data_IF_314226875974
#
_entry.id   IF_314226875974
#
_cell.length_a   1.000
_cell.length_b   1.000
_cell.length_c   1.000
_cell.angle_alpha   90.00
_cell.angle_beta   90.00
_cell.angle_gamma   90.00
#
_symmetry.space_group_name_H-M   'P 1'
#
loop_
_entity.id
_entity.type
_entity.pdbx_description
1 polymer ?
#
# COMPACT_ATOMS: atom_id res chain seq x y z
N UNK A 1 -18.86 50.37 24.00
CA UNK A 1 -18.54 48.89 24.20
C UNK A 1 -17.00 48.67 24.52
N UNK A 2 -16.95 48.65 25.81
CA UNK A 2 -15.64 48.11 26.05
C UNK A 2 -15.02 47.20 26.02
N UNK A 3 -14.63 46.43 24.78
CA UNK A 3 -13.75 44.98 24.64
C UNK A 3 -12.83 44.74 25.34
N UNK A 4 -12.55 43.93 26.54
CA UNK A 4 -11.22 43.30 27.12
C UNK A 4 -10.26 42.99 26.87
N UNK A 5 -9.08 43.79 26.35
CA UNK A 5 -8.04 43.43 26.01
C UNK A 5 -7.56 42.46 25.63
N UNK A 6 -8.02 41.57 27.10
CA UNK A 6 -7.68 39.97 26.94
C UNK A 6 -8.98 38.89 26.02
N UNK A 7 -10.08 39.29 25.50
CA UNK A 7 -11.03 38.58 24.91
C UNK A 7 -10.32 39.32 23.53
N UNK A 8 -10.01 40.49 23.32
CA UNK A 8 -9.34 40.69 21.85
C UNK A 8 -8.22 39.63 21.15
N UNK A 9 -7.50 39.63 22.57
CA UNK A 9 -6.47 38.31 22.68
C UNK A 9 -6.24 37.24 22.26
N UNK A 10 -7.27 37.05 22.54
CA UNK A 10 -7.90 35.24 22.69
C UNK A 10 -9.09 35.15 21.28
N UNK A 11 -9.58 36.18 20.86
CA UNK A 11 -10.09 36.20 19.50
C UNK A 11 -9.08 35.75 18.38
N UNK A 12 -7.84 36.62 18.80
CA UNK A 12 -6.83 37.21 18.23
C UNK A 12 -6.31 35.38 17.10
N UNK A 13 -5.97 34.82 18.51
CA UNK A 13 -5.47 33.35 18.91
C UNK A 13 -5.93 32.44 18.23
N UNK A 14 -7.85 32.15 18.60
CA UNK A 14 -8.67 31.53 17.99
C UNK A 14 -8.69 31.63 16.00
N UNK A 15 -8.58 32.78 16.01
CA UNK A 15 -8.75 33.24 14.57
C UNK A 15 -7.41 32.19 13.76
N UNK A 16 -6.31 32.25 13.89
CA UNK A 16 -5.21 31.82 13.96
C UNK A 16 -5.02 30.33 13.62
N UNK A 17 -5.75 29.35 14.34
CA UNK A 17 -6.00 28.25 14.41
C UNK A 17 -6.65 27.81 12.94
N UNK A 18 -7.54 28.64 12.95
CA UNK A 18 -8.79 28.71 11.70
C UNK A 18 -7.95 28.30 10.29
N UNK A 19 -6.83 28.76 10.11
CA UNK A 19 -5.95 28.96 8.92
C UNK A 19 -5.40 27.98 8.57
N UNK A 20 -5.19 26.88 9.32
CA UNK A 20 -4.07 25.85 8.89
C UNK A 20 -4.61 24.83 7.39
N UNK A 21 -3.70 25.38 6.75
CA UNK A 21 -3.50 24.99 5.57
C UNK A 21 -3.85 22.81 5.67
N UNK A 22 -4.95 22.31 4.58
CA UNK A 22 -4.96 20.99 4.73
C UNK A 22 -3.85 20.10 4.41
N UNK A 23 -2.62 19.79 4.68
CA UNK A 23 -1.87 19.22 4.43
C UNK A 23 -1.87 17.46 3.99
N UNK A 24 -2.44 17.66 2.26
CA UNK A 24 -2.23 16.57 1.75
C UNK A 24 -0.96 16.34 1.18
N UNK A 25 -0.86 14.83 1.92
CA UNK A 25 0.11 14.10 1.31
C UNK A 25 -0.39 13.24 0.24
N UNK A 26 -0.15 13.97 -1.06
CA UNK A 26 -0.48 12.85 -2.82
C UNK A 26 0.46 12.40 -2.78
N UNK A 27 -0.15 11.25 -2.73
CA UNK A 27 -0.16 9.72 -3.29
C UNK A 27 -0.17 9.35 -4.80
N UNK A 28 0.70 8.76 -5.68
CA UNK A 28 0.52 9.20 -7.00
C UNK A 28 -0.30 7.62 -7.37
N UNK A 29 -1.24 7.65 -7.73
CA UNK A 29 -2.11 6.53 -7.60
C UNK A 29 -1.56 6.05 -9.56
N UNK A 30 -1.50 4.87 -9.19
CA UNK A 30 -0.68 3.45 -10.50
C UNK A 30 -1.53 3.02 -11.37
N UNK A 31 -1.63 2.39 -12.21
CA UNK A 31 -2.39 1.51 -13.31
C UNK A 31 -2.21 -0.50 -13.18
N UNK A 32 -0.66 -0.24 -12.41
CA UNK A 32 -0.31 -1.46 -12.17
C UNK A 32 0.88 -1.10 -11.45
N UNK A 33 0.70 -3.04 -10.51
CA UNK A 33 2.03 -3.20 -9.91
C UNK A 33 2.74 -4.39 -10.48
N UNK A 34 3.88 -3.94 -10.27
CA UNK A 34 5.44 -5.10 -10.00
C UNK A 34 5.73 -5.99 -8.81
N UNK A 35 5.35 -7.31 -9.36
CA UNK A 35 5.64 -8.00 -8.00
C UNK A 35 6.42 -9.12 -8.35
N UNK A 36 7.38 -9.38 -7.01
CA UNK A 36 8.10 -10.70 -7.28
C UNK A 36 7.59 -11.53 -6.69
N UNK A 37 7.87 -12.70 -7.42
CA UNK A 37 7.68 -14.28 -6.33
C UNK A 37 8.97 -15.03 -6.54
N UNK A 38 9.31 -15.78 -5.54
CA UNK A 38 9.92 -16.83 -5.09
C UNK A 38 9.53 -17.60 -4.63
N UNK A 39 9.69 -18.66 -5.18
CA UNK A 39 9.99 -20.23 -5.43
C UNK A 39 11.04 -20.69 -4.27
N UNK A 40 10.10 -21.17 -2.72
CA UNK A 40 11.64 -21.27 -2.25
C UNK A 40 12.18 -22.94 -2.36
N UNK A 41 11.66 -23.72 -3.19
CA UNK A 41 11.78 -25.21 -2.95
C UNK A 41 12.51 -24.93 -4.45
N UNK A 42 12.47 -24.32 -5.55
CA UNK A 42 13.22 -24.46 -6.60
C UNK A 42 14.56 -22.98 -7.30
N UNK A 43 13.93 -22.46 -5.90
CA UNK A 43 14.96 -21.03 -5.62
C UNK A 43 14.75 -19.58 -6.95
N UNK A 44 13.78 -20.56 -7.60
CA UNK A 44 13.67 -19.48 -9.09
C UNK A 44 12.48 -17.90 -8.41
N UNK A 45 12.72 -17.12 -9.16
CA UNK A 45 12.27 -15.74 -8.72
C UNK A 45 11.64 -15.57 -10.36
N UNK A 46 10.28 -15.00 -10.40
CA UNK A 46 9.69 -14.89 -11.42
C UNK A 46 8.64 -13.40 -10.99
N UNK A 47 8.76 -12.05 -11.90
CA UNK A 47 8.57 -11.08 -11.83
C UNK A 47 6.85 -10.83 -12.64
N UNK A 48 6.36 -10.60 -12.25
CA UNK A 48 4.83 -10.55 -12.82
C UNK A 48 4.24 -8.66 -12.66
N UNK A 49 3.21 -8.08 -14.05
CA UNK A 49 2.98 -6.79 -13.91
C UNK A 49 1.28 -7.11 -13.65
N UNK A 50 1.23 -6.99 -12.95
CA UNK A 50 -0.73 -6.93 -12.22
C UNK A 50 -1.40 -5.37 -12.84
N UNK A 51 -2.66 -5.37 -13.21
CA UNK A 51 -3.32 -4.33 -13.34
C UNK A 51 -3.89 -4.61 -12.14
N UNK A 52 -4.28 -2.91 -11.56
CA UNK A 52 -5.20 -2.68 -10.59
C UNK A 52 -6.55 -3.31 -11.07
N UNK A 53 -7.62 -3.84 -10.02
CA UNK A 53 -8.45 -4.49 -10.49
C UNK A 53 -8.50 -5.83 -11.26
N UNK A 54 -7.21 -6.31 -11.53
CA UNK A 54 -6.93 -7.34 -12.09
C UNK A 54 -6.59 -8.87 -11.10
N UNK A 55 -6.22 -10.16 -11.84
CA UNK A 55 -5.94 -11.17 -10.98
C UNK A 55 -4.76 -11.89 -11.76
N UNK A 56 -3.59 -12.53 -11.02
CA UNK A 56 -3.14 -13.72 -12.01
C UNK A 56 -3.16 -15.28 -11.23
N UNK A 57 -2.84 -16.24 -11.89
CA UNK A 57 -2.71 -17.61 -11.19
C UNK A 57 -1.34 -17.58 -11.56
N UNK A 58 -0.65 -18.02 -10.22
CA UNK A 58 0.62 -18.01 -10.10
C UNK A 58 1.00 -19.58 -9.71
N UNK A 59 1.03 -20.79 -10.10
CA UNK A 59 0.53 -22.25 -9.34
C UNK A 59 -0.86 -22.58 -8.78
N UNK A 60 -0.52 -22.89 -7.61
CA UNK A 60 -1.87 -22.51 -6.84
C UNK A 60 -2.17 -21.08 -6.04
N UNK A 61 -1.60 -20.19 -6.21
CA UNK A 61 -1.40 -18.58 -5.83
C UNK A 61 -2.55 -18.04 -7.00
N UNK A 62 -3.35 -17.72 -6.49
CA UNK A 62 -4.14 -16.27 -6.95
C UNK A 62 -3.87 -15.13 -6.07
N UNK A 63 -3.72 -14.16 -6.87
CA UNK A 63 -3.01 -12.84 -6.64
C UNK A 63 -4.07 -11.52 -7.24
N UNK A 64 -4.82 -11.09 -6.27
CA UNK A 64 -5.43 -9.98 -7.14
C UNK A 64 -4.99 -8.62 -6.65
N UNK A 65 -5.13 -7.31 -7.25
CA UNK A 65 -4.93 -6.23 -7.24
C UNK A 65 -5.78 -5.43 -6.81
N UNK A 66 -5.37 -4.64 -5.83
CA UNK A 66 -6.60 -3.32 -5.79
C UNK A 66 -6.50 -2.11 -5.65
N UNK A 67 -4.98 -2.04 -5.70
CA UNK A 67 -4.74 -0.66 -5.42
C UNK A 67 -2.95 -0.27 -5.51
N UNK A 68 -2.37 0.56 -6.36
CA UNK A 68 -1.19 0.70 -6.03
C UNK A 68 -0.56 1.94 -6.04
N UNK A 69 0.09 2.64 -5.13
CA UNK A 69 0.44 4.02 -4.96
C UNK A 69 1.77 4.41 -4.96
N UNK A 70 2.81 5.21 -5.02
CA UNK A 70 3.52 5.89 -5.05
C UNK A 70 3.85 7.21 -4.47
N UNK A 71 5.14 7.05 -3.83
CA UNK A 71 5.42 8.81 -3.35
C UNK A 71 5.64 9.41 -4.36
N UNK A 72 5.04 10.77 -4.29
CA UNK A 72 5.71 11.65 -5.18
C UNK A 72 7.16 11.96 -5.36
N UNK A 73 7.36 12.37 -6.58
CA UNK A 73 9.19 12.83 -6.76
C UNK A 73 10.04 13.19 -5.90
N UNK A 74 9.33 14.42 -5.36
CA UNK A 74 9.83 15.15 -3.69
C UNK A 74 10.08 14.23 -2.78
N UNK A 75 9.78 13.30 -2.74
CA UNK A 75 9.22 12.23 -1.18
C UNK A 75 10.67 10.90 -1.73
N UNK A 76 10.82 10.67 -0.47
CA UNK A 76 11.26 9.49 -0.83
C UNK A 76 10.91 8.56 -1.27
N UNK A 77 11.42 7.89 -2.24
CA UNK A 77 10.64 6.63 -3.04
C UNK A 77 10.09 5.73 -2.46
N UNK A 78 8.81 5.67 -2.49
CA UNK A 78 7.80 4.27 -1.60
C UNK A 78 6.86 4.22 -2.54
N UNK A 79 6.62 2.35 -2.70
CA UNK A 79 5.46 2.12 -2.97
C UNK A 79 4.44 1.30 -2.27
N UNK A 80 3.30 1.50 -2.20
CA UNK A 80 2.06 0.38 -1.82
C UNK A 80 1.12 -0.10 -2.43
N UNK A 81 0.72 -1.27 -2.02
CA UNK A 81 0.22 -2.20 -2.98
C UNK A 81 -0.89 -2.79 -1.81
N UNK A 82 -1.92 -2.47 -2.07
CA UNK A 82 -3.49 -3.35 -1.76
C UNK A 82 -3.47 -4.65 -2.31
N UNK A 83 -3.46 -5.46 -1.67
CA UNK A 83 -3.63 -7.07 -2.43
C UNK A 83 -4.21 -7.92 -1.61
N UNK A 84 -4.59 -8.90 -2.07
CA UNK A 84 -5.47 -10.10 -1.65
C UNK A 84 -4.58 -11.42 -2.56
N UNK A 85 -4.34 -12.36 -1.57
CA UNK A 85 -3.73 -13.66 -2.04
C UNK A 85 -4.18 -14.69 -1.74
N UNK A 86 -5.09 -15.54 -1.85
CA UNK A 86 -5.38 -17.33 -1.83
C UNK A 86 -4.93 -18.27 -2.42
N UNK A 87 -4.41 -19.51 -1.72
CA UNK A 87 -4.11 -20.83 -1.93
C UNK A 87 -5.12 -22.05 -2.32
N UNK A 88 -5.35 -22.02 -3.80
CA UNK A 88 -6.66 -23.29 -3.88
C UNK A 88 -6.25 -24.60 -3.48
N UNK A 89 -4.55 -24.92 -2.65
CA UNK A 89 -4.33 -26.04 -1.89
C UNK A 89 -5.27 -26.07 -0.73
N UNK A 90 -4.77 -24.76 -0.04
CA UNK A 90 -4.07 -25.02 1.26
C UNK A 90 -6.03 -24.72 1.31
N UNK A 91 -6.21 -23.42 1.21
CA UNK A 91 -7.53 -23.01 1.82
C UNK A 91 -8.60 -23.08 0.54
N UNK A 92 -9.85 -23.02 0.38
CA UNK A 92 -10.84 -23.14 -0.29
C UNK A 92 -10.42 -21.55 -1.08
N UNK A 93 -10.81 -21.67 -2.23
CA UNK A 93 -10.82 -20.11 -3.05
C UNK A 93 -11.50 -19.14 -2.65
N UNK A 94 -12.28 -19.22 -1.54
CA UNK A 94 -12.40 -17.72 -1.15
C UNK A 94 -11.82 -17.23 0.30
N UNK A 95 -10.74 -18.22 0.64
CA UNK A 95 -10.29 -17.92 1.89
C UNK A 95 -9.16 -17.19 1.87
N UNK A 96 -8.22 -15.74 1.80
CA UNK A 96 -7.40 -15.34 1.34
C UNK A 96 -6.45 -15.90 2.79
N UNK A 97 -4.93 -16.02 2.34
CA UNK A 97 -4.01 -16.41 3.25
C UNK A 97 -3.40 -15.18 3.60
N UNK A 98 -3.65 -13.90 2.63
CA UNK A 98 -3.04 -12.73 2.80
C UNK A 98 -4.18 -11.74 2.25
N UNK A 99 -4.29 -10.62 2.76
CA UNK A 99 -5.06 -9.03 2.59
C UNK A 99 -4.60 -8.35 3.27
N UNK A 100 -4.29 -7.52 2.82
CA UNK A 100 -3.66 -6.01 3.32
C UNK A 100 -2.91 -5.24 2.15
N UNK A 101 -2.35 -4.27 2.86
CA UNK A 101 -0.87 -3.41 2.19
C UNK A 101 0.33 -3.88 2.35
N UNK A 102 1.24 -4.09 1.17
CA UNK A 102 2.59 -3.98 1.52
C UNK A 102 3.37 -2.99 0.50
N UNK A 103 4.35 -2.94 1.46
CA UNK A 103 5.41 -1.77 1.28
C UNK A 103 6.87 -2.19 0.22
N UNK A 104 6.98 -1.72 -0.68
CA UNK A 104 8.34 -1.67 -1.38
C UNK A 104 9.94 -1.86 -0.67
N UNK A 105 9.61 -0.94 0.43
CA UNK A 105 11.33 -0.49 0.70
C UNK A 105 11.46 -1.67 2.07
N UNK A 106 10.23 -2.46 2.73
CA UNK A 106 10.32 -3.37 3.84
C UNK A 106 9.33 -4.49 3.17
N UNK A 107 9.77 -5.53 2.55
CA UNK A 107 8.70 -6.43 2.47
C UNK A 107 8.83 -7.21 3.65
N UNK A 108 9.22 -7.39 4.33
CA UNK A 108 9.57 -8.26 5.67
C UNK A 108 8.36 -7.29 7.06
N UNK A 109 8.21 -6.46 6.34
CA UNK A 109 7.16 -5.74 7.31
C UNK A 109 5.72 -6.79 7.41
N UNK A 110 5.09 -6.89 6.24
CA UNK A 110 3.88 -7.42 6.36
C UNK A 110 4.25 -8.64 5.22
N UNK A 111 4.92 -9.61 5.74
CA UNK A 111 5.51 -10.84 4.86
C UNK A 111 4.51 -11.74 4.32
N UNK A 112 3.96 -12.47 3.07
CA UNK A 112 3.13 -13.75 2.80
C UNK A 112 3.85 -15.18 3.54
N UNK A 113 3.44 -15.30 4.64
CA UNK A 113 3.66 -16.29 5.60
C UNK A 113 3.12 -17.44 4.70
N UNK A 114 3.90 -18.07 3.85
CA UNK A 114 3.63 -19.17 3.37
C UNK A 114 4.59 -20.15 3.15
N UNK A 115 4.60 -21.49 3.55
CA UNK A 115 5.42 -22.44 3.34
C UNK A 115 6.72 -22.74 2.14
N UNK A 116 6.15 -22.58 0.64
CA UNK A 116 6.71 -22.59 -0.41
C UNK A 116 6.97 -20.89 -1.02
N UNK A 117 6.02 -19.75 -0.70
CA UNK A 117 6.18 -18.98 -1.90
C UNK A 117 6.56 -17.79 -0.66
N UNK A 118 7.44 -16.93 -1.23
CA UNK A 118 7.91 -15.38 -0.50
C UNK A 118 7.04 -14.32 -1.71
N UNK A 119 6.42 -13.27 -1.40
CA UNK A 119 5.92 -12.40 -2.50
C UNK A 119 6.29 -11.04 -2.02
N UNK A 120 6.57 -10.11 -2.90
CA UNK A 120 6.84 -8.94 -2.24
C UNK A 120 6.59 -7.40 -3.65
N UNK A 121 6.22 -6.40 -3.23
CA UNK A 121 6.16 -5.17 -3.82
C UNK A 121 7.85 -4.89 -4.97
N UNK A 122 7.61 -4.86 -5.71
CA UNK A 122 8.87 -3.91 -6.71
C UNK A 122 8.84 -2.63 -6.64
N UNK A 123 7.58 -2.44 -7.81
CA UNK A 123 7.04 -0.59 -7.79
C UNK A 123 5.96 -0.70 -8.39
N UNK A 124 5.26 0.25 -8.28
CA UNK A 124 3.76 0.83 -9.14
C UNK A 124 4.12 1.62 -9.98
N UNK A 125 3.04 1.44 -11.58
CA UNK A 125 3.48 1.82 -12.45
C UNK A 125 2.45 2.48 -12.83
#
# INVERSE_FOLDING_TARGET
MNMNLGVLKSLFFFLFISFSPPLFSQYIESKKAEIKILDKITTKVETFEIYINDSINFNSLVIEIFACYKNPPEDIPENFVLLRISDKIINSEDQAIYQGWMISSSPSTTPLEHPIYDLWLVECK
#
